data_IF_389540693989
#
_entry.id   IF_389540693989
#
_cell.length_a   1.000
_cell.length_b   1.000
_cell.length_c   1.000
_cell.angle_alpha   90.00
_cell.angle_beta   90.00
_cell.angle_gamma   90.00
#
_symmetry.space_group_name_H-M   'P 1'
#
loop_
_entity.id
_entity.type
_entity.pdbx_description
1 polymer ?
#
# COMPACT_ATOMS: atom_id res chain seq x y z
N UNK A 1 47.16 57.68 -61.43
CA UNK A 1 46.91 56.22 -60.66
C UNK A 1 46.72 56.58 -59.55
N UNK A 2 45.18 56.70 -59.02
CA UNK A 2 44.88 56.83 -57.40
C UNK A 2 44.03 55.59 -57.29
N UNK A 3 44.70 54.66 -56.88
CA UNK A 3 43.69 53.59 -56.24
C UNK A 3 43.12 53.51 -54.48
N UNK A 4 41.54 53.63 -55.41
CA UNK A 4 40.95 53.63 -54.11
C UNK A 4 40.67 52.37 -53.52
N UNK A 5 41.17 52.02 -52.20
CA UNK A 5 40.66 50.56 -51.25
C UNK A 5 39.41 50.86 -51.01
N UNK A 6 38.06 49.68 -51.21
CA UNK A 6 37.11 50.02 -50.55
C UNK A 6 37.05 48.72 -49.29
N UNK A 7 37.10 49.33 -48.15
CA UNK A 7 37.00 48.53 -47.32
C UNK A 7 35.69 48.21 -47.27
N UNK A 8 35.28 46.93 -46.94
CA UNK A 8 33.78 46.13 -46.81
C UNK A 8 34.06 46.17 -45.26
N UNK A 9 33.26 47.17 -44.25
CA UNK A 9 32.30 46.60 -42.94
C UNK A 9 31.71 45.45 -43.32
N UNK A 10 32.06 44.15 -42.50
CA UNK A 10 31.18 42.68 -42.38
C UNK A 10 30.16 43.45 -41.12
N UNK A 11 28.90 43.39 -40.94
CA UNK A 11 28.48 43.45 -40.06
C UNK A 11 27.61 42.02 -39.40
N UNK A 12 28.49 41.85 -38.48
CA UNK A 12 28.16 40.29 -38.14
C UNK A 12 26.55 40.67 -37.33
N UNK A 13 25.39 39.80 -37.55
CA UNK A 13 24.18 40.14 -37.10
C UNK A 13 24.27 39.12 -35.62
N UNK A 14 24.25 39.56 -34.94
CA UNK A 14 24.08 39.32 -33.44
C UNK A 14 22.43 38.65 -33.20
N UNK A 15 22.65 36.82 -33.40
CA UNK A 15 20.62 36.65 -33.43
C UNK A 15 20.95 36.80 -31.73
N UNK A 16 19.62 37.54 -31.47
CA UNK A 16 19.12 37.28 -29.80
C UNK A 16 19.10 35.58 -29.44
N UNK A 17 19.38 35.11 -28.68
CA UNK A 17 18.85 33.62 -27.17
C UNK A 17 17.43 33.16 -28.04
N UNK A 18 17.07 32.19 -29.21
CA UNK A 18 15.40 32.39 -28.35
C UNK A 18 15.62 31.21 -27.29
N UNK A 19 14.51 32.58 -26.70
CA UNK A 19 14.28 31.45 -25.42
C UNK A 19 13.38 30.10 -25.44
N UNK A 20 13.66 29.44 -24.99
CA UNK A 20 13.08 27.78 -25.10
C UNK A 20 12.19 27.92 -24.02
N UNK A 21 11.38 28.48 -23.92
CA UNK A 21 10.07 28.60 -22.74
C UNK A 21 9.24 27.47 -23.48
N UNK A 22 9.33 26.73 -24.00
CA UNK A 22 7.85 25.79 -23.97
C UNK A 22 7.77 25.53 -22.81
N UNK A 23 6.45 26.83 -22.02
CA UNK A 23 5.43 26.18 -21.20
C UNK A 23 4.59 25.27 -22.26
N UNK A 24 4.92 23.66 -21.73
CA UNK A 24 4.38 22.34 -22.22
C UNK A 24 3.39 22.94 -21.39
N UNK A 25 2.21 23.20 -22.13
CA UNK A 25 0.68 23.32 -22.26
C UNK A 25 -0.13 21.75 -22.26
N UNK A 26 0.35 21.04 -20.68
CA UNK A 26 -0.20 20.30 -21.12
C UNK A 26 -1.80 19.73 -21.74
N UNK A 27 -1.21 19.31 -22.75
CA UNK A 27 -2.58 18.65 -23.59
C UNK A 27 -3.10 17.65 -22.53
N UNK A 28 -4.92 18.06 -23.36
CA UNK A 28 -5.88 17.78 -22.21
C UNK A 28 -5.89 16.22 -22.21
N UNK A 29 -5.28 15.45 -23.26
CA UNK A 29 -4.63 14.02 -23.58
C UNK A 29 -3.78 13.45 -22.48
N UNK A 30 -2.55 14.53 -22.23
CA UNK A 30 -1.72 14.27 -21.48
C UNK A 30 -2.07 14.14 -20.11
N UNK A 31 -2.86 14.66 -19.68
CA UNK A 31 -3.49 14.69 -18.10
C UNK A 31 -4.64 13.63 -17.86
N UNK A 32 -5.61 13.20 -18.91
CA UNK A 32 -6.17 11.81 -18.80
C UNK A 32 -5.26 10.69 -18.51
N UNK A 33 -4.40 11.00 -19.50
CA UNK A 33 -3.42 10.01 -19.48
C UNK A 33 -2.71 9.63 -18.53
N UNK A 34 -2.57 10.45 -17.61
CA UNK A 34 -1.14 10.05 -16.41
C UNK A 34 -2.37 9.97 -15.56
N UNK A 35 -3.58 10.20 -14.89
CA UNK A 35 -4.29 9.51 -14.49
C UNK A 35 -4.71 8.44 -14.76
N UNK A 36 -4.87 8.07 -15.98
CA UNK A 36 -5.07 6.49 -15.59
C UNK A 36 -3.96 5.62 -15.35
N UNK A 37 -2.99 6.35 -15.92
CA UNK A 37 -1.29 5.33 -15.23
C UNK A 37 -1.48 4.80 -13.34
N UNK A 38 -2.00 6.34 -13.15
CA UNK A 38 -2.02 6.34 -11.76
C UNK A 38 -3.45 5.70 -11.10
N UNK A 39 -4.63 5.66 -11.81
CA UNK A 39 -5.77 4.26 -11.56
C UNK A 39 -5.04 3.53 -11.60
N UNK A 40 -4.33 3.06 -12.94
CA UNK A 40 -4.12 1.61 -13.20
C UNK A 40 -3.34 0.88 -12.30
N UNK A 41 -2.25 1.94 -10.91
CA UNK A 41 -1.51 1.34 -10.32
C UNK A 41 -2.26 1.20 -8.55
N UNK A 42 -3.62 1.86 -8.98
CA UNK A 42 -4.00 1.95 -7.58
C UNK A 42 -5.10 0.70 -7.66
N UNK A 43 -5.48 -0.02 -9.07
CA UNK A 43 -6.27 -1.13 -9.55
C UNK A 43 -5.23 -2.15 -8.98
N UNK A 44 -4.57 -2.37 -9.26
CA UNK A 44 -3.09 -3.69 -9.03
C UNK A 44 -3.30 -3.67 -7.55
N UNK A 45 -3.04 -2.47 -7.30
CA UNK A 45 -2.77 -2.33 -5.28
C UNK A 45 -3.87 -2.93 -4.62
N UNK A 46 -5.33 -2.08 -5.08
CA UNK A 46 -6.59 -2.61 -4.59
C UNK A 46 -6.29 -4.37 -4.44
N UNK A 47 -6.34 -4.64 -5.89
CA UNK A 47 -6.32 -6.17 -5.61
C UNK A 47 -6.11 -7.24 -4.77
N UNK A 48 -4.48 -6.72 -4.69
CA UNK A 48 -3.19 -7.77 -3.79
C UNK A 48 -3.77 -7.19 -2.60
N UNK A 49 -4.31 -5.91 -2.09
CA UNK A 49 -5.09 -5.62 -0.54
C UNK A 49 -5.91 -6.48 -0.31
N UNK A 50 -6.89 -6.38 -0.74
CA UNK A 50 -8.12 -7.26 -0.82
C UNK A 50 -8.27 -8.81 -0.78
N UNK A 51 -6.91 -9.46 -1.35
CA UNK A 51 -7.00 -10.51 -1.97
C UNK A 51 -6.00 -11.14 -0.38
N UNK A 52 -5.16 -9.91 0.14
CA UNK A 52 -4.61 -10.68 1.21
C UNK A 52 -5.17 -10.04 2.56
N UNK A 53 -6.22 -9.78 2.36
CA UNK A 53 -7.06 -9.57 3.49
C UNK A 53 -6.44 -8.05 4.54
N UNK A 54 -5.63 -7.02 3.63
CA UNK A 54 -5.45 -5.90 4.09
C UNK A 54 -6.55 -4.80 3.74
N UNK A 55 -7.55 -4.71 4.55
CA UNK A 55 -9.07 -3.97 4.32
C UNK A 55 -8.47 -2.65 4.53
N UNK A 56 -7.78 -2.12 5.60
CA UNK A 56 -7.43 -0.55 5.77
C UNK A 56 -6.48 -0.29 4.26
N UNK A 57 -5.71 -1.08 3.75
CA UNK A 57 -4.82 -1.04 2.43
C UNK A 57 -5.86 -0.66 1.47
N UNK A 58 -6.70 -1.68 1.08
CA UNK A 58 -7.65 -1.83 0.49
C UNK A 58 -8.90 -0.49 0.20
N UNK A 59 -8.99 -0.14 1.40
CA UNK A 59 -10.04 1.17 1.85
C UNK A 59 -9.19 2.49 1.08
N UNK A 60 -7.97 2.77 1.48
CA UNK A 60 -7.55 3.26 1.04
C UNK A 60 -7.01 3.63 -0.52
N UNK A 61 -6.92 2.52 -1.20
CA UNK A 61 -6.72 2.33 -2.78
C UNK A 61 -8.07 2.48 -3.57
N UNK A 62 -9.03 2.17 -2.81
CA UNK A 62 -10.58 2.29 -3.12
C UNK A 62 -10.70 3.88 -3.10
N UNK A 63 -10.90 4.39 -2.22
CA UNK A 63 -10.48 6.09 -1.85
C UNK A 63 -9.99 6.84 -2.88
N UNK A 64 -8.67 6.35 -3.53
CA UNK A 64 -7.57 7.18 -4.49
C UNK A 64 -8.20 6.80 -5.96
N UNK A 65 -8.63 5.56 -6.36
CA UNK A 65 -9.69 5.20 -7.45
C UNK A 65 -10.57 5.96 -7.29
N UNK A 66 -11.51 6.08 -6.67
CA UNK A 66 -13.08 7.41 -6.36
C UNK A 66 -12.43 8.81 -6.97
N UNK A 67 -11.32 8.95 -6.22
CA UNK A 67 -11.01 10.12 -6.41
C UNK A 67 -10.60 10.74 -7.63
N UNK A 68 -9.65 9.44 -8.76
CA UNK A 68 -9.00 9.71 -9.84
C UNK A 68 -10.50 9.74 -10.39
N UNK A 69 -11.27 8.76 -10.39
CA UNK A 69 -12.69 8.41 -11.28
C UNK A 69 -13.67 9.77 -11.36
N UNK A 70 -13.73 10.48 -10.17
CA UNK A 70 -14.20 11.74 -10.34
C UNK A 70 -13.07 13.20 -10.79
N UNK A 71 -12.00 12.78 -10.93
CA UNK A 71 -11.19 14.17 -11.36
C UNK A 71 -11.83 13.53 -13.15
N UNK A 72 -11.66 12.28 -13.40
CA UNK A 72 -11.93 11.77 -14.88
C UNK A 72 -12.81 12.65 -15.23
N UNK A 73 -14.14 11.84 -14.78
CA UNK A 73 -15.59 12.51 -14.72
C UNK A 73 -15.62 14.29 -15.38
N UNK A 74 -14.94 14.84 -14.71
CA UNK A 74 -14.91 16.00 -14.85
C UNK A 74 -14.02 16.68 -16.86
N UNK A 75 -14.01 15.83 -17.46
CA UNK A 75 -13.68 15.74 -18.91
C UNK A 75 -15.21 15.59 -19.74
N UNK A 76 -15.76 14.96 -18.77
CA UNK A 76 -17.46 15.32 -19.45
C UNK A 76 -18.04 14.07 -19.97
N UNK A 77 -16.88 13.01 -19.89
CA UNK A 77 -17.26 11.58 -20.24
C UNK A 77 -18.43 10.70 -19.76
N UNK A 78 -19.65 10.81 -20.45
CA UNK A 78 -20.76 10.40 -19.64
C UNK A 78 -20.44 8.96 -19.35
N UNK A 79 -19.28 7.94 -19.61
CA UNK A 79 -19.28 6.81 -19.29
C UNK A 79 -18.69 6.31 -18.14
N UNK A 80 -18.20 7.26 -17.22
CA UNK A 80 -17.69 7.52 -16.19
C UNK A 80 -18.67 7.07 -14.89
N UNK A 81 -19.93 7.47 -15.46
CA UNK A 81 -21.24 7.16 -14.11
C UNK A 81 -21.11 5.87 -14.00
N UNK A 82 -21.01 5.11 -14.70
CA UNK A 82 -21.42 3.57 -14.72
C UNK A 82 -20.06 2.94 -13.67
N UNK A 83 -18.70 3.19 -13.46
CA UNK A 83 -17.86 3.51 -12.58
C UNK A 83 -18.37 3.94 -11.09
N UNK A 84 -19.01 4.83 -10.81
CA UNK A 84 -19.28 5.11 -9.21
C UNK A 84 -20.25 3.92 -8.77
N UNK A 85 -21.56 3.03 -9.37
CA UNK A 85 -21.78 1.85 -8.72
C UNK A 85 -20.81 0.59 -8.12
N UNK A 86 -20.01 0.58 -9.08
CA UNK A 86 -19.22 0.02 -9.30
C UNK A 86 -17.89 -0.30 -7.90
N UNK A 87 -17.86 1.17 -7.67
CA UNK A 87 -17.14 1.36 -6.85
C UNK A 87 -17.83 1.42 -5.18
N UNK A 88 -18.80 1.72 -4.99
CA UNK A 88 -20.16 1.35 -3.97
C UNK A 88 -19.40 0.18 -3.52
N UNK A 89 -19.95 -0.96 -4.62
CA UNK A 89 -20.03 -2.24 -4.46
C UNK A 89 -18.71 -3.26 -3.85
N UNK A 90 -17.77 -2.24 -4.26
CA UNK A 90 -15.72 -2.83 -3.42
C UNK A 90 -16.52 -2.15 -2.32
N UNK A 91 -16.85 -1.41 -1.82
CA UNK A 91 -16.85 -0.26 -0.44
C UNK A 91 -17.18 -1.41 0.08
N UNK A 92 -18.77 -1.78 0.30
CA UNK A 92 -19.57 -2.58 0.60
C UNK A 92 -18.82 -3.58 1.03
N UNK A 93 -18.38 -4.59 0.05
CA UNK A 93 -17.10 -5.71 -0.04
C UNK A 93 -16.40 -5.69 1.17
N UNK A 94 -15.47 -4.44 1.05
CA UNK A 94 -14.26 -4.35 2.00
C UNK A 94 -14.27 -3.65 3.19
N UNK A 95 -16.17 -3.05 3.45
CA UNK A 95 -16.35 -2.88 4.91
C UNK A 95 -16.51 -3.84 5.81
N UNK A 96 -17.80 -5.52 5.09
CA UNK A 96 -17.69 -6.40 5.06
C UNK A 96 -16.64 -7.22 5.39
N UNK A 97 -15.49 -7.19 4.66
CA UNK A 97 -14.35 -7.85 5.16
C UNK A 97 -14.53 -9.29 4.29
N UNK A 98 -15.47 -9.80 3.17
CA UNK A 98 -16.02 -10.42 2.17
C UNK A 98 -15.01 -10.52 1.04
N UNK A 99 -14.04 -11.61 1.18
CA UNK A 99 -13.06 -11.75 -0.28
C UNK A 99 -13.58 -12.13 -1.33
N UNK A 100 -15.11 -12.80 -1.34
CA UNK A 100 -15.44 -13.31 -2.25
C UNK A 100 -16.55 -12.43 -3.11
N UNK A 101 -17.52 -11.76 -1.90
CA UNK A 101 -18.05 -10.20 -2.72
C UNK A 101 -16.74 -9.18 -3.23
N UNK A 102 -15.59 -8.82 -2.05
CA UNK A 102 -14.25 -8.23 -3.26
C UNK A 102 -14.32 -8.75 -4.16
N UNK A 103 -14.03 -9.68 -4.13
CA UNK A 103 -13.49 -10.50 -6.08
C UNK A 103 -14.42 -10.32 -7.06
N UNK A 104 -15.52 -10.48 -6.69
CA UNK A 104 -16.97 -10.67 -7.46
C UNK A 104 -16.88 -9.00 -8.13
N UNK A 105 -16.80 -7.59 -7.60
CA UNK A 105 -17.04 -6.33 -7.42
C UNK A 105 -15.59 -6.11 -7.92
N UNK A 106 -14.33 -6.47 -7.89
CA UNK A 106 -13.41 -6.14 -8.61
C UNK A 106 -13.40 -6.26 -10.17
N UNK A 107 -13.60 -7.52 -10.29
CA UNK A 107 -14.35 -8.01 -11.52
C UNK A 107 -15.27 -7.12 -12.41
N UNK A 108 -15.83 -6.81 -11.42
CA UNK A 108 -16.84 -5.62 -12.39
C UNK A 108 -16.56 -4.31 -12.91
N UNK A 109 -15.59 -4.03 -11.45
CA UNK A 109 -14.98 -2.69 -12.19
C UNK A 109 -13.76 -2.42 -13.13
N UNK A 110 -12.86 -3.84 -13.19
CA UNK A 110 -11.95 -3.94 -14.20
C UNK A 110 -13.00 -4.14 -15.30
N UNK A 111 -14.38 -4.61 -15.61
CA UNK A 111 -15.27 -4.41 -16.61
C UNK A 111 -15.57 -3.25 -16.70
N UNK A 112 -15.68 -2.34 -16.27
CA UNK A 112 -16.05 -1.12 -16.66
C UNK A 112 -15.14 -0.01 -16.98
N UNK A 113 -14.12 -0.50 -16.20
CA UNK A 113 -12.79 -0.27 -16.75
C UNK A 113 -12.45 0.00 -18.51
N UNK A 114 -12.62 -1.39 -18.76
CA UNK A 114 -12.84 -1.95 -20.36
C UNK A 114 -13.64 -1.50 -20.80
N UNK A 115 -15.11 -1.18 -20.74
CA UNK A 115 -16.00 -0.68 -21.29
C UNK A 115 -16.09 0.53 -21.77
N UNK A 116 -15.55 1.98 -20.75
CA UNK A 116 -15.23 2.93 -20.96
C UNK A 116 -14.10 2.80 -22.03
N UNK A 117 -12.62 2.63 -22.16
CA UNK A 117 -11.93 2.17 -23.11
C UNK A 117 -12.55 2.12 -24.25
N UNK A 118 -13.51 0.91 -24.34
CA UNK A 118 -13.94 0.86 -25.59
C UNK A 118 -14.98 1.76 -26.38
N UNK A 119 -15.74 2.14 -25.52
CA UNK A 119 -16.28 3.65 -25.69
C UNK A 119 -15.91 4.70 -26.37
N UNK A 120 -14.13 4.90 -25.82
CA UNK A 120 -13.49 6.30 -26.01
C UNK A 120 -12.78 5.57 -27.54
N UNK A 121 -12.97 4.84 -28.11
CA UNK A 121 -12.29 4.20 -29.41
C UNK A 121 -10.70 4.50 -28.62
N UNK A 122 -10.54 3.34 -27.35
CA UNK A 122 -9.43 2.98 -26.59
C UNK A 122 -9.37 1.34 -26.39
N UNK A 123 -9.96 0.76 -26.87
CA UNK A 123 -10.72 -0.81 -26.66
C UNK A 123 -8.83 -1.92 -26.81
N UNK A 124 -8.17 -1.28 -27.68
CA UNK A 124 -6.60 -1.91 -27.33
C UNK A 124 -6.37 -1.54 -26.01
N UNK A 125 -6.19 -0.82 -24.57
CA UNK A 125 -6.11 -0.43 -23.54
C UNK A 125 -6.92 -1.57 -23.32
N UNK A 126 -6.56 -2.79 -22.65
CA UNK A 126 -7.50 -3.92 -21.66
C UNK A 126 -6.83 -3.87 -20.32
N UNK A 127 -7.64 -3.41 -19.53
CA UNK A 127 -7.46 -3.95 -18.19
C UNK A 127 -7.53 -5.21 -17.71
N UNK A 128 -7.31 -6.42 -16.81
CA UNK A 128 -7.11 -7.43 -16.13
C UNK A 128 -7.59 -7.86 -15.19
N UNK A 129 -7.90 -8.63 -14.36
CA UNK A 129 -7.47 -9.22 -12.87
C UNK A 129 -6.05 -9.52 -12.87
N UNK A 130 -5.59 -9.33 -11.75
CA UNK A 130 -4.35 -9.57 -11.45
C UNK A 130 -3.90 -10.87 -11.67
N UNK A 131 -3.57 -11.86 -12.37
CA UNK A 131 -3.00 -13.33 -12.24
C UNK A 131 -2.31 -14.52 -11.58
N UNK A 132 -0.96 -13.01 -11.57
CA UNK A 132 0.30 -13.47 -11.35
C UNK A 132 1.07 -13.23 -9.67
N UNK A 133 1.95 -13.12 -9.19
CA UNK A 133 2.85 -12.47 -7.98
C UNK A 133 2.46 -10.77 -7.88
N UNK A 134 2.70 -10.58 -6.54
CA UNK A 134 2.84 -9.02 -6.24
C UNK A 134 3.84 -8.63 -7.16
N UNK A 135 3.10 -7.76 -8.22
CA UNK A 135 3.90 -6.36 -8.95
C UNK A 135 5.21 -5.94 -7.74
N UNK A 136 4.75 -5.66 -6.76
CA UNK A 136 5.49 -4.62 -5.93
C UNK A 136 6.36 -5.14 -4.63
N UNK A 137 7.59 -5.58 -4.94
CA UNK A 137 8.18 -6.11 -3.57
C UNK A 137 8.81 -5.62 -2.86
N UNK A 138 8.49 -4.04 -2.65
CA UNK A 138 9.09 -3.26 -1.30
C UNK A 138 7.72 -2.49 -1.19
N UNK A 139 6.86 -3.43 -1.21
CA UNK A 139 5.62 -2.58 -0.26
C UNK A 139 4.96 -3.94 0.22
N UNK A 140 4.29 -4.12 1.22
CA UNK A 140 3.62 -5.02 2.31
C UNK A 140 1.88 -4.19 1.69
N UNK A 141 1.30 -6.06 1.73
CA UNK A 141 0.13 -5.72 1.01
C UNK A 141 -0.57 -6.77 1.92
N UNK A 142 0.28 -7.65 2.60
CA UNK A 142 -0.63 -8.53 3.64
C UNK A 142 -1.22 -7.61 5.05
N UNK A 143 -2.21 -8.28 5.90
CA UNK A 143 -2.55 -7.44 6.77
C UNK A 143 -1.64 -7.26 8.46
N UNK A 144 -0.85 -6.20 8.55
CA UNK A 144 0.33 -6.52 9.75
C UNK A 144 -0.75 -7.05 11.13
N UNK A 145 -1.40 -7.10 11.52
CA UNK A 145 -1.80 -7.88 12.59
C UNK A 145 -1.99 -9.45 12.10
N UNK A 146 -2.19 -9.70 10.87
CA UNK A 146 -2.22 -11.50 10.82
C UNK A 146 -0.76 -11.96 10.33
N UNK A 147 0.35 -10.97 10.31
CA UNK A 147 1.63 -11.10 9.39
C UNK A 147 2.31 -11.34 11.36
N UNK A 148 1.90 -10.29 11.96
CA UNK A 148 2.70 -10.15 13.37
C UNK A 148 2.31 -11.39 14.44
N UNK A 149 1.15 -11.85 14.29
CA UNK A 149 0.70 -12.58 15.11
C UNK A 149 1.31 -14.55 14.42
N UNK A 150 1.71 -14.52 13.04
CA UNK A 150 2.42 -15.30 12.32
C UNK A 150 4.30 -15.67 12.55
N UNK A 151 4.84 -14.32 12.47
CA UNK A 151 5.70 -13.97 13.35
C UNK A 151 5.90 -14.54 14.72
N UNK A 152 5.18 -14.11 15.65
CA UNK A 152 5.27 -14.53 17.06
C UNK A 152 5.04 -15.46 17.18
N UNK A 153 4.36 -16.46 16.31
CA UNK A 153 4.24 -18.26 16.76
C UNK A 153 5.40 -18.34 16.20
N UNK A 154 6.01 -18.11 15.29
CA UNK A 154 7.04 -18.69 14.26
C UNK A 154 8.45 -18.78 15.52
N UNK A 155 8.81 -17.29 15.83
CA UNK A 155 9.91 -17.16 16.84
C UNK A 155 9.81 -16.88 18.13
N UNK A 156 9.00 -16.23 18.73
CA UNK A 156 8.20 -16.23 19.83
C UNK A 156 7.52 -17.56 20.79
N UNK A 157 6.61 -18.39 20.10
CA UNK A 157 6.03 -19.44 20.45
C UNK A 157 6.74 -20.92 20.98
N UNK A 158 7.90 -20.61 20.46
CA UNK A 158 8.84 -21.59 20.75
C UNK A 158 9.46 -21.44 23.09
N UNK A 159 8.38 -19.71 23.69
CA UNK A 159 8.98 -19.47 24.81
C UNK A 159 7.69 -19.24 25.54
N UNK A 160 6.70 -18.47 24.44
CA UNK A 160 5.96 -17.80 24.89
C UNK A 160 4.32 -18.87 24.78
N UNK A 161 3.45 -18.49 25.31
CA UNK A 161 2.08 -18.89 24.57
C UNK A 161 1.50 -17.94 23.81
N UNK A 162 1.16 -17.50 22.55
CA UNK A 162 1.49 -16.75 21.95
C UNK A 162 -0.46 -16.09 22.02
N UNK A 163 -1.75 -17.03 21.89
CA UNK A 163 -2.80 -16.88 22.20
C UNK A 163 -3.65 -17.61 22.99
N UNK A 164 -4.61 -16.97 22.97
CA UNK A 164 -5.42 -17.85 24.06
C UNK A 164 -5.76 -19.32 23.69
N UNK A 165 -5.46 -19.96 22.58
CA UNK A 165 -5.79 -20.96 22.36
C UNK A 165 -5.39 -22.12 23.08
N UNK A 166 -6.05 -23.24 23.80
CA UNK A 166 -6.11 -24.24 24.87
C UNK A 166 -5.05 -25.46 24.39
N UNK A 167 -4.45 -25.52 23.40
CA UNK A 167 -3.22 -26.44 22.31
C UNK A 167 -2.03 -25.81 22.23
N UNK A 168 -1.71 -24.28 22.56
CA UNK A 168 -0.35 -23.57 22.71
C UNK A 168 0.29 -23.87 23.70
N UNK A 169 1.49 -25.30 23.57
CA UNK A 169 2.40 -25.36 24.54
C UNK A 169 4.06 -24.80 24.22
N UNK A 170 4.58 -24.26 24.47
CA UNK A 170 5.71 -23.44 24.46
C UNK A 170 7.18 -24.72 24.63
N UNK A 171 7.52 -25.05 23.88
CA UNK A 171 9.03 -25.95 23.70
C UNK A 171 9.86 -26.09 24.85
N UNK A 172 10.07 -24.47 25.31
CA UNK A 172 10.70 -24.08 26.47
C UNK A 172 10.39 -24.50 27.49
N UNK A 173 11.59 -25.24 28.31
CA UNK A 173 11.29 -25.23 29.81
C UNK A 173 11.74 -24.11 30.59
N UNK A 174 11.62 -22.88 30.14
CA UNK A 174 11.63 -21.62 30.69
C UNK A 174 10.55 -21.05 30.72
N UNK A 175 9.89 -20.86 31.67
CA UNK A 175 8.71 -20.01 32.25
C UNK A 175 8.46 -18.92 31.79
N UNK A 176 8.30 -18.16 30.38
CA UNK A 176 7.81 -17.29 30.06
C UNK A 176 6.33 -16.65 30.03
N UNK A 177 6.01 -15.54 30.12
CA UNK A 177 4.49 -14.61 30.70
C UNK A 177 4.03 -14.94 28.90
N UNK A 178 2.48 -15.50 29.26
CA UNK A 178 1.95 -15.41 28.03
C UNK A 178 1.76 -14.18 27.31
N UNK A 179 1.41 -13.95 25.86
CA UNK A 179 0.99 -12.78 25.53
C UNK A 179 -0.15 -12.09 25.49
N UNK A 180 -1.12 -12.90 26.13
CA UNK A 180 -2.60 -12.30 26.64
C UNK A 180 -2.37 -11.67 28.21
N UNK A 181 -0.95 -12.68 29.20
CA UNK A 181 -1.27 -11.88 30.38
C UNK A 181 -0.23 -11.27 30.17
N UNK A 182 0.94 -10.70 29.17
CA UNK A 182 1.66 -9.09 29.01
C UNK A 182 0.72 -8.42 28.32
N UNK A 183 -0.13 -8.43 27.73
CA UNK A 183 -0.98 -7.45 26.94
C UNK A 183 -1.91 -7.13 28.15
N UNK A 184 -2.49 -7.64 29.32
CA UNK A 184 -3.26 -7.11 30.24
C UNK A 184 -2.61 -6.33 31.06
N UNK A 185 -1.04 -6.74 31.18
CA UNK A 185 -0.60 -5.42 32.60
C UNK A 185 -0.52 -4.07 32.18
N UNK A 186 -0.68 -3.63 32.92
CA UNK A 186 -1.07 -1.92 33.31
C UNK A 186 0.41 -1.54 32.79
N UNK A 187 0.23 -0.78 31.93
CA UNK A 187 1.48 0.30 31.29
C UNK A 187 2.42 -0.35 30.08
N UNK A 188 2.33 -1.85 29.72
CA UNK A 188 2.46 -2.45 29.03
C UNK A 188 2.36 -1.98 27.46
N UNK A 189 3.12 -0.99 27.50
CA UNK A 189 2.87 0.51 26.07
C UNK A 189 3.33 -0.94 24.55
N UNK A 190 2.90 0.11 23.41
CA UNK A 190 3.83 -0.21 22.30
C UNK A 190 5.50 -0.29 22.44
N UNK A 191 5.69 1.27 22.86
CA UNK A 191 6.88 1.60 23.16
C UNK A 191 7.93 0.42 23.99
N UNK A 192 7.06 0.14 24.98
CA UNK A 192 8.32 -1.40 25.52
C UNK A 192 7.81 -2.51 25.11
N UNK A 193 7.23 -2.88 23.90
CA UNK A 193 7.07 -3.50 23.46
C UNK A 193 8.28 -3.31 22.26
N UNK A 194 8.18 -2.37 21.70
CA UNK A 194 9.36 -1.88 20.54
C UNK A 194 11.07 -2.08 21.48
N UNK A 195 11.16 -1.58 22.42
CA UNK A 195 11.99 -1.24 23.17
C UNK A 195 12.61 -2.77 23.67
N UNK A 196 11.76 -3.79 24.55
CA UNK A 196 12.33 -5.27 24.30
C UNK A 196 12.46 -5.99 23.20
N UNK A 197 11.68 -5.84 22.01
CA UNK A 197 12.33 -6.54 20.41
C UNK A 197 13.14 -6.18 19.86
N UNK A 198 13.74 -4.58 20.33
CA UNK A 198 14.84 -4.23 19.73
C UNK A 198 16.39 -4.89 20.65
N UNK A 199 16.31 -4.38 22.19
CA UNK A 199 17.56 -4.78 22.84
C UNK A 199 17.67 -6.22 23.36
N UNK A 200 16.52 -6.71 23.33
CA UNK A 200 16.32 -7.92 24.66
C UNK A 200 16.31 -7.98 25.75
N UNK A 201 15.79 -8.84 26.60
CA UNK A 201 15.84 -8.85 27.98
C UNK A 201 16.67 -9.53 29.11
N UNK A 202 17.95 -8.11 28.74
CA UNK A 202 19.07 -8.56 29.68
C UNK A 202 19.07 -8.46 31.23
N UNK A 203 17.79 -8.07 31.59
CA UNK A 203 17.50 -7.56 33.16
C UNK A 203 17.12 -8.66 33.82
N UNK A 204 16.79 -9.92 33.38
CA UNK A 204 15.77 -10.51 34.31
C UNK A 204 16.98 -11.82 34.38
N UNK A 205 18.61 -12.19 34.07
CA UNK A 205 19.47 -12.76 34.79
C UNK A 205 20.29 -13.32 33.20
N UNK A 206 20.79 -14.09 33.79
CA UNK A 206 21.29 -15.11 32.81
C UNK A 206 20.99 -16.48 32.45
N UNK A 207 19.79 -16.96 33.00
CA UNK A 207 18.90 -17.97 32.77
C UNK A 207 17.31 -17.99 32.47
N UNK A 208 16.96 -16.19 32.69
CA UNK A 208 15.64 -15.91 32.35
C UNK A 208 15.86 -14.83 30.88
N UNK A 209 16.67 -14.51 30.47
CA UNK A 209 17.03 -13.47 29.32
C UNK A 209 16.82 -13.88 28.02
N UNK A 210 15.56 -13.46 27.26
CA UNK A 210 14.48 -13.03 26.20
C UNK A 210 15.89 -13.14 25.16
N UNK A 211 16.51 -13.90 24.22
CA UNK A 211 16.99 -13.17 23.30
C UNK A 211 16.89 -12.06 21.87
N UNK A 212 17.54 -11.06 22.17
CA UNK A 212 17.34 -10.63 21.02
C UNK A 212 16.72 -11.03 19.43
N UNK A 213 15.61 -11.01 19.49
CA UNK A 213 15.01 -11.67 18.34
C UNK A 213 15.42 -11.33 16.57
N UNK A 214 16.29 -10.37 16.71
CA UNK A 214 16.60 -9.53 15.88
C UNK A 214 16.25 -9.51 14.51
N UNK A 215 15.01 -8.86 14.81
CA UNK A 215 13.78 -8.76 13.73
C UNK A 215 14.28 -7.30 13.03
N UNK A 216 13.50 -7.21 11.99
CA UNK A 216 13.92 -5.87 11.11
C UNK A 216 12.74 -4.94 11.53
N UNK A 217 12.91 -3.43 11.54
CA UNK A 217 11.57 -2.52 11.97
C UNK A 217 10.35 -2.84 12.02
N UNK A 218 10.08 -3.10 10.08
CA UNK A 218 8.72 -3.29 9.76
C UNK A 218 8.11 -4.77 10.66
N UNK A 219 9.21 -5.67 11.27
CA UNK A 219 8.71 -6.98 11.66
C UNK A 219 8.18 -6.79 13.36
N UNK A 220 8.90 -5.91 13.60
CA UNK A 220 8.49 -5.54 15.30
C UNK A 220 7.36 -4.42 15.41
N UNK A 221 6.75 -3.58 13.90
CA UNK A 221 5.87 -3.20 14.12
C UNK A 221 5.00 -3.86 13.79
N UNK A 222 4.58 -4.99 13.05
CA UNK A 222 3.97 -6.72 12.88
C UNK A 222 3.28 -7.13 14.32
N UNK A 223 4.55 -7.35 15.49
CA UNK A 223 3.87 -7.90 16.58
C UNK A 223 3.72 -6.74 17.31
N UNK A 224 4.02 -5.21 17.23
CA UNK A 224 3.48 -4.51 18.43
C UNK A 224 2.26 -4.20 17.52
N UNK A 225 1.64 -3.97 16.00
CA UNK A 225 0.00 -4.22 15.78
C UNK A 225 -0.68 -5.58 16.50
N UNK A 226 -0.26 -7.04 16.72
CA UNK A 226 -0.97 -8.04 16.90
C UNK A 226 -1.07 -7.78 18.78
N UNK A 227 -0.31 -7.33 19.01
CA UNK A 227 -0.11 -7.05 20.43
C UNK A 227 -1.42 -6.15 20.86
N UNK A 228 -1.31 -4.94 20.02
CA UNK A 228 -2.34 -3.93 20.56
C UNK A 228 -3.97 -4.76 20.36
N UNK A 229 -3.91 -6.12 19.32
CA UNK A 229 -5.07 -6.30 19.14
C UNK A 229 -5.46 -7.25 20.32
N UNK A 230 -4.36 -8.02 21.01
CA UNK A 230 -4.52 -8.75 22.45
C UNK A 230 -5.19 -8.07 23.59
N UNK A 231 -4.50 -6.29 23.47
CA UNK A 231 -5.02 -5.36 24.78
C UNK A 231 -6.25 -4.90 24.54
N UNK A 232 -6.79 -4.89 23.30
CA UNK A 232 -8.04 -4.37 22.84
C UNK A 232 -9.40 -5.50 23.54
N UNK A 233 -8.77 -6.74 23.35
CA UNK A 233 -9.37 -7.73 23.60
C UNK A 233 -9.63 -8.02 25.68
N UNK A 234 -8.97 -7.75 25.90
CA UNK A 234 -8.02 -7.77 27.12
C UNK A 234 -9.26 -6.64 28.25
N UNK A 235 -9.10 -5.45 27.61
CA UNK A 235 -10.19 -4.52 27.90
C UNK A 235 -11.63 -4.72 27.65
N UNK A 236 -12.10 -6.01 27.54
CA UNK A 236 -13.71 -5.82 27.01
C UNK A 236 -14.23 -6.64 27.91
#
# INVERSE_FOLDING_TARGET
MRLRTLLAIATLAVMPPQAMGQADSARPDSALSELMVALQFQHIKLWFAGRLSNWPLATYELNRIEAGLQQAAKSGDPHLDQAASQVQALRSAIEARDITAFTKAYGELTNGCNACHRAGEKGFITVQVPTTNLPFTNQLFVDQVAEGRALAHAICGNCHVVSDSANERPDSRIPAPSFPELASRPGFSAEIIREMLTSGHRHLGPNQAMPNPRLASYQIEEVVAFFQTLQAQSAR
#
